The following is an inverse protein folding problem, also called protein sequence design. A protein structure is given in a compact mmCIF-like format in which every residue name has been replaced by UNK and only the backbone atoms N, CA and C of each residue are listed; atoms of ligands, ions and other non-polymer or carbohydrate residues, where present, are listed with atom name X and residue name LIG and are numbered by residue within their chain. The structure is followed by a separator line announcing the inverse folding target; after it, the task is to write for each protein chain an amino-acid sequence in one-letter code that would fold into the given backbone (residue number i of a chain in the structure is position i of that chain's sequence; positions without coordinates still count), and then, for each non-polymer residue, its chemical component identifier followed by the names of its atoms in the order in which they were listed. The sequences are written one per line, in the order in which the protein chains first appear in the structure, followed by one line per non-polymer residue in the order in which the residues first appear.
data_IF_234057523808
#
_entry.id   IF_234057523808
#
_cell.length_a   1.000
_cell.length_b   1.000
_cell.length_c   1.000
_cell.angle_alpha   90.00
_cell.angle_beta   90.00
_cell.angle_gamma   90.00
#
_symmetry.space_group_name_H-M   'P 1'
#
loop_
_entity.id
_entity.type
_entity.pdbx_description
1 polymer ?
#
# COMPACT_ATOMS: atom_id res chain seq x y z
N UNK A 1 24.49 33.93 -20.87
CA UNK A 1 23.95 33.27 -21.67
C UNK A 1 24.15 32.36 -22.59
N UNK A 2 25.31 32.20 -23.08
CA UNK A 2 26.30 31.89 -24.10
C UNK A 2 27.18 30.63 -24.01
N UNK A 3 27.58 30.97 -22.86
CA UNK A 3 28.63 29.56 -22.27
C UNK A 3 27.10 28.35 -21.47
N UNK A 4 26.71 28.46 -20.96
CA UNK A 4 25.17 27.50 -21.11
C UNK A 4 25.11 26.55 -22.44
N UNK A 5 24.82 27.12 -23.61
CA UNK A 5 24.42 26.38 -24.49
C UNK A 5 25.22 25.13 -25.15
N UNK A 6 26.77 26.04 -25.08
CA UNK A 6 28.10 24.95 -25.35
C UNK A 6 28.39 23.61 -24.06
N UNK A 7 28.08 23.78 -23.19
CA UNK A 7 28.01 22.92 -22.34
C UNK A 7 26.91 21.57 -22.63
N UNK A 8 25.53 22.12 -23.04
CA UNK A 8 24.50 21.41 -23.16
C UNK A 8 25.15 20.59 -25.19
N UNK A 9 25.40 21.36 -25.93
CA UNK A 9 26.16 20.73 -27.11
C UNK A 9 27.22 19.47 -26.76
N UNK A 10 28.27 20.01 -26.08
CA UNK A 10 29.10 19.04 -25.80
C UNK A 10 28.64 17.39 -25.00
N UNK A 11 27.75 18.06 -24.29
CA UNK A 11 27.51 16.40 -23.16
C UNK A 11 26.40 15.50 -24.68
N UNK A 12 25.69 16.25 -25.19
CA UNK A 12 24.89 15.17 -26.44
C UNK A 12 25.94 14.66 -27.34
N UNK A 13 27.24 15.35 -27.90
CA UNK A 13 27.81 14.77 -28.20
C UNK A 13 28.40 13.45 -27.80
N UNK A 14 28.54 13.25 -26.70
CA UNK A 14 29.11 12.47 -25.86
C UNK A 14 28.53 10.92 -25.98
N UNK A 15 27.04 10.97 -25.90
CA UNK A 15 25.96 10.28 -25.36
C UNK A 15 25.73 9.60 -27.39
N UNK A 16 26.09 10.11 -27.86
CA UNK A 16 25.99 9.38 -29.34
C UNK A 16 26.79 8.45 -30.04
N UNK A 17 28.24 8.48 -29.18
CA UNK A 17 29.34 7.70 -29.74
C UNK A 17 29.35 6.51 -28.52
N UNK A 18 28.61 6.67 -27.86
CA UNK A 18 28.50 5.31 -26.79
C UNK A 18 27.55 4.18 -27.49
N UNK A 19 26.86 4.44 -28.57
CA UNK A 19 25.80 3.23 -29.52
C UNK A 19 25.95 2.42 -30.70
N UNK A 20 27.28 2.86 -30.77
CA UNK A 20 27.83 2.47 -32.18
C UNK A 20 28.86 0.71 -32.00
N UNK A 21 28.96 0.29 -30.90
CA UNK A 21 29.55 -1.22 -30.50
C UNK A 21 28.67 -2.54 -29.97
N UNK A 22 27.40 -2.61 -31.00
CA UNK A 22 26.92 -3.62 -30.83
C UNK A 22 26.22 -4.76 -31.83
N UNK A 23 28.06 -5.25 -32.36
CA UNK A 23 27.91 -5.88 -33.53
C UNK A 23 28.35 -7.23 -33.11
N UNK A 24 28.42 -8.09 -32.67
CA UNK A 24 29.36 -9.25 -32.82
C UNK A 24 28.84 -9.81 -31.31
N UNK A 25 27.82 -11.03 -31.80
CA UNK A 25 28.23 -12.45 -31.24
C UNK A 25 27.32 -13.20 -31.76
N UNK A 26 27.08 -13.48 -33.13
CA UNK A 26 26.10 -15.10 -32.79
C UNK A 26 27.32 -16.34 -33.39
N UNK A 27 26.74 -16.55 -32.50
CA UNK A 27 26.92 -17.86 -31.50
C UNK A 27 25.94 -18.76 -30.80
N UNK A 28 24.82 -18.59 -31.28
CA UNK A 28 23.91 -19.61 -30.82
C UNK A 28 24.31 -21.10 -31.60
N UNK A 29 25.30 -21.65 -30.07
CA UNK A 29 25.17 -22.81 -30.54
C UNK A 29 23.79 -23.10 -29.88
N UNK A 30 23.52 -24.15 -30.91
CA UNK A 30 22.39 -25.25 -30.47
C UNK A 30 22.66 -26.08 -29.43
N UNK A 31 23.03 -25.24 -28.26
CA UNK A 31 22.98 -26.45 -27.20
C UNK A 31 21.71 -27.34 -27.11
N UNK A 32 22.52 -28.60 -27.43
CA UNK A 32 22.26 -29.58 -28.06
C UNK A 32 20.95 -29.97 -26.43
N UNK A 33 19.62 -30.01 -27.24
CA UNK A 33 18.32 -30.23 -26.06
C UNK A 33 18.57 -31.37 -25.42
N UNK A 34 18.94 -31.58 -24.03
CA UNK A 34 19.26 -32.44 -23.28
C UNK A 34 18.08 -33.37 -23.31
N UNK A 35 18.18 -34.80 -23.63
CA UNK A 35 17.08 -35.22 -23.99
C UNK A 35 16.45 -36.07 -22.29
N UNK A 36 17.46 -35.17 -21.18
CA UNK A 36 16.21 -35.68 -20.15
C UNK A 36 15.99 -34.29 -19.75
N UNK A 37 15.83 -33.33 -20.14
CA UNK A 37 14.96 -32.05 -20.03
C UNK A 37 14.03 -31.95 -19.90
N UNK A 38 13.63 -31.74 -18.88
CA UNK A 38 12.07 -31.71 -18.19
C UNK A 38 11.55 -30.85 -18.52
N UNK A 39 11.91 -29.39 -18.87
CA UNK A 39 11.71 -27.99 -18.87
C UNK A 39 11.69 -27.50 -17.74
N UNK A 40 12.75 -27.64 -16.60
CA UNK A 40 13.06 -27.32 -15.32
C UNK A 40 11.76 -27.18 -14.48
N UNK A 41 11.02 -28.37 -14.38
CA UNK A 41 10.02 -28.20 -13.61
C UNK A 41 10.37 -28.76 -12.24
N UNK A 42 11.73 -27.50 -11.59
CA UNK A 42 12.19 -27.82 -10.80
C UNK A 42 13.11 -28.78 -10.25
N UNK A 43 13.74 -29.32 -11.55
CA UNK A 43 14.54 -31.01 -11.25
C UNK A 43 16.05 -30.35 -11.78
N UNK A 44 17.15 -30.98 -11.57
CA UNK A 44 18.14 -31.16 -12.00
C UNK A 44 18.31 -32.51 -12.78
N UNK A 45 18.14 -32.72 -13.70
CA UNK A 45 18.65 -33.40 -15.06
C UNK A 45 19.58 -34.13 -15.21
N UNK A 46 20.36 -35.14 -15.11
CA UNK A 46 21.69 -36.07 -15.11
C UNK A 46 20.99 -37.50 -15.70
N UNK A 47 22.27 -37.90 -16.23
CA UNK A 47 22.27 -39.26 -16.47
C UNK A 47 22.87 -40.28 -15.78
N UNK A 48 22.31 -40.95 -15.26
CA UNK A 48 23.16 -41.98 -13.99
C UNK A 48 23.93 -43.10 -15.18
N UNK A 49 24.94 -44.05 -14.77
CA UNK A 49 25.50 -44.85 -15.24
C UNK A 49 25.35 -45.83 -16.21
N UNK A 50 23.64 -45.85 -16.29
CA UNK A 50 23.13 -46.71 -17.24
C UNK A 50 22.08 -46.10 -18.54
N UNK A 51 22.43 -44.74 -18.69
CA UNK A 51 22.02 -43.72 -19.72
C UNK A 51 20.54 -43.02 -19.42
N UNK A 52 19.99 -43.96 -18.44
CA UNK A 52 18.23 -43.59 -17.95
C UNK A 52 18.44 -42.20 -17.29
N UNK A 53 17.56 -41.34 -17.32
CA UNK A 53 17.49 -40.21 -16.93
C UNK A 53 17.04 -39.87 -15.59
N UNK A 54 17.53 -38.82 -14.35
CA UNK A 54 17.18 -38.87 -13.05
C UNK A 54 16.92 -37.72 -13.27
N UNK A 55 15.56 -37.52 -12.45
CA UNK A 55 15.43 -35.84 -11.99
C UNK A 55 15.59 -36.04 -10.43
N UNK A 56 16.19 -35.05 -10.28
CA UNK A 56 16.89 -34.64 -8.53
C UNK A 56 16.19 -33.26 -8.41
N UNK A 57 15.17 -33.34 -7.44
CA UNK A 57 13.90 -31.83 -6.94
C UNK A 57 15.22 -30.97 -6.47
N UNK A 58 15.35 -29.85 -6.91
CA UNK A 58 16.37 -28.36 -6.87
C UNK A 58 15.53 -28.23 -5.55
N UNK A 59 16.39 -27.50 -4.70
CA UNK A 59 16.41 -26.94 -3.50
C UNK A 59 16.18 -25.47 -3.99
N UNK A 60 14.95 -25.28 -3.01
CA UNK A 60 14.85 -23.19 -3.03
C UNK A 60 14.32 -23.31 -4.84
N UNK A 61 13.76 -24.08 -5.52
CA UNK A 61 12.74 -24.14 -6.56
C UNK A 61 11.11 -23.94 -6.29
N UNK A 62 10.49 -22.89 -6.92
CA UNK A 62 9.18 -22.59 -6.88
C UNK A 62 8.39 -23.94 -7.72
N UNK A 63 7.58 -24.74 -7.20
CA UNK A 63 6.75 -25.42 -7.71
C UNK A 63 7.27 -27.19 -7.81
N UNK A 64 8.44 -27.28 -6.43
CA UNK A 64 8.28 -28.73 -5.56
C UNK A 64 7.64 -29.25 -5.06
N UNK A 65 6.47 -28.00 -4.43
CA UNK A 65 5.38 -28.44 -3.58
C UNK A 65 6.17 -28.80 -2.42
N UNK A 66 7.08 -28.07 -1.74
CA UNK A 66 7.93 -28.24 -0.22
C UNK A 66 7.96 -26.25 -0.50
N UNK A 67 7.29 -26.18 0.44
CA UNK A 67 7.20 -24.44 0.93
C UNK A 67 8.73 -24.62 2.00
N UNK A 68 9.99 -24.39 1.34
CA UNK A 68 11.17 -23.64 2.30
C UNK A 68 11.66 -22.49 2.74
N UNK A 69 12.34 -22.62 3.42
CA UNK A 69 12.53 -21.49 4.78
C UNK A 69 12.35 -19.93 3.73
N UNK A 70 13.37 -20.04 2.73
CA UNK A 70 13.33 -18.99 1.20
C UNK A 70 12.18 -18.62 0.76
N UNK A 71 11.60 -19.45 0.54
CA UNK A 71 10.30 -19.30 -0.17
C UNK A 71 8.95 -18.72 0.54
N UNK A 72 8.87 -18.94 1.65
CA UNK A 72 8.52 -18.12 2.48
C UNK A 72 7.85 -16.79 2.68
N UNK A 73 6.85 -16.22 2.84
CA UNK A 73 6.73 -14.91 3.32
C UNK A 73 7.80 -14.17 3.87
N UNK A 74 8.44 -13.58 3.20
CA UNK A 74 9.76 -12.70 4.28
C UNK A 74 9.13 -11.35 4.96
N UNK A 75 9.27 -11.58 6.10
CA UNK A 75 8.50 -10.37 7.01
C UNK A 75 8.95 -9.03 7.27
N UNK A 76 10.23 -8.36 6.28
CA UNK A 76 10.75 -7.47 6.10
C UNK A 76 9.73 -6.86 4.79
N UNK A 77 9.67 -7.86 3.98
CA UNK A 77 9.25 -7.15 2.25
C UNK A 77 7.65 -7.45 2.33
N UNK A 78 7.35 -8.25 3.00
CA UNK A 78 5.82 -8.99 3.03
C UNK A 78 5.56 -9.30 1.61
N UNK A 79 6.71 -10.05 1.18
CA UNK A 79 6.54 -10.59 -0.37
C UNK A 79 7.04 -12.32 -0.29
N UNK A 80 6.29 -12.99 -0.77
CA UNK A 80 6.50 -13.93 -0.48
C UNK A 80 7.35 -15.00 -2.31
N UNK A 81 8.35 -15.47 -1.64
CA UNK A 81 9.27 -16.05 -3.27
C UNK A 81 8.24 -16.67 -3.99
N UNK A 82 7.76 -17.78 -3.34
CA UNK A 82 6.88 -19.00 -4.18
C UNK A 82 5.70 -18.76 -3.84
N UNK A 83 4.56 -18.76 -4.46
CA UNK A 83 2.95 -18.42 -4.56
C UNK A 83 2.34 -20.18 -4.41
N UNK A 84 3.38 -20.61 -5.44
CA UNK A 84 3.13 -22.10 -5.60
C UNK A 84 2.80 -23.02 -4.87
N UNK A 85 4.22 -23.14 -4.03
CA UNK A 85 4.66 -24.12 -2.55
C UNK A 85 4.48 -23.57 -1.06
N UNK A 86 4.11 -22.16 -1.21
CA UNK A 86 4.20 -21.51 0.05
C UNK A 86 2.73 -21.13 0.25
N UNK A 87 2.53 -20.79 1.32
CA UNK A 87 1.46 -19.66 1.80
C UNK A 87 1.67 -18.36 1.63
N UNK A 88 0.89 -17.34 0.42
CA UNK A 88 1.03 -15.65 0.60
C UNK A 88 1.87 -14.91 2.16
N UNK A 89 1.95 -13.99 1.92
CA UNK A 89 2.05 -13.06 3.17
C UNK A 89 0.97 -13.07 3.39
N UNK A 90 0.90 -13.02 4.72
CA UNK A 90 -0.89 -12.50 5.54
C UNK A 90 -0.93 -10.94 5.39
N UNK A 91 -2.37 -10.75 5.03
CA UNK A 91 -2.58 -9.13 5.05
C UNK A 91 -1.65 -8.14 6.20
N UNK A 92 -1.03 -7.23 5.90
CA UNK A 92 -0.89 -6.68 7.22
C UNK A 92 -1.39 -4.98 6.68
N UNK A 93 -2.33 -3.91 7.29
CA UNK A 93 -2.73 -2.52 6.88
C UNK A 93 -1.96 -1.94 7.79
N UNK A 94 -1.40 -0.78 6.87
CA UNK A 94 -0.74 0.31 7.38
C UNK A 94 -2.09 1.47 6.47
N UNK A 95 -2.19 2.55 7.42
CA UNK A 95 -2.99 3.50 7.22
C UNK A 95 -2.63 5.04 7.42
N UNK A 96 -2.88 5.55 7.06
CA UNK A 96 -2.58 7.53 6.69
C UNK A 96 -3.74 8.17 6.82
N UNK A 97 -3.64 9.39 7.42
CA UNK A 97 -4.46 10.65 7.07
C UNK A 97 -3.75 11.23 5.76
N UNK A 98 -4.71 11.57 5.11
CA UNK A 98 -4.47 12.22 3.47
C UNK A 98 -4.63 13.70 3.39
N UNK A 99 -5.82 14.08 4.28
CA UNK A 99 -6.15 15.90 4.52
C UNK A 99 -7.24 16.08 4.57
N UNK A 100 -7.75 16.96 4.33
CA UNK A 100 -9.17 17.91 4.79
C UNK A 100 -9.56 18.47 3.30
N UNK A 101 -10.53 18.21 2.81
CA UNK A 101 -11.49 18.90 1.53
C UNK A 101 -12.61 19.70 1.54
N UNK A 102 -12.85 21.16 1.44
CA UNK A 102 -13.93 21.43 2.23
C UNK A 102 -13.61 22.69 3.03
N UNK A 103 -15.10 22.25 3.57
CA UNK A 103 -15.06 24.00 5.04
C UNK A 103 -13.81 23.42 6.08
N UNK A 104 -13.29 23.29 5.82
CA UNK A 104 -11.78 22.98 7.33
C UNK A 104 -10.03 23.19 6.38
N UNK A 105 -9.46 23.61 7.43
CA UNK A 105 -7.52 23.48 7.45
C UNK A 105 -6.76 22.68 8.46
N UNK A 106 -5.87 21.75 7.43
CA UNK A 106 -5.26 21.40 8.61
C UNK A 106 -3.95 21.92 8.87
N UNK A 107 -3.50 22.35 10.18
CA UNK A 107 -2.78 22.60 10.77
C UNK A 107 -1.17 22.27 10.23
N UNK A 108 -0.05 23.34 11.28
CA UNK A 108 0.79 22.57 11.17
C UNK A 108 1.44 21.45 11.81
N UNK A 109 0.80 21.33 13.38
CA UNK A 109 0.30 20.30 14.28
C UNK A 109 -0.31 19.06 13.84
N UNK A 110 -0.85 18.69 12.52
CA UNK A 110 -1.55 18.46 12.15
C UNK A 110 -2.79 18.10 12.70
N UNK A 111 -3.21 19.11 13.50
CA UNK A 111 -4.82 19.14 14.13
C UNK A 111 -5.56 19.65 12.63
N UNK A 112 -6.74 19.15 12.58
CA UNK A 112 -7.73 19.72 11.63
C UNK A 112 -8.97 20.69 12.04
N UNK A 113 -8.82 21.46 11.50
CA UNK A 113 -9.93 22.43 12.26
C UNK A 113 -11.17 22.45 11.25
N UNK A 114 -12.46 22.71 11.71
CA UNK A 114 -13.36 22.09 10.35
C UNK A 114 -14.29 23.47 10.95
N UNK A 115 -15.20 23.92 10.10
CA UNK A 115 -16.29 24.97 10.05
C UNK A 115 -17.27 24.46 9.63
N UNK A 116 -17.46 23.60 8.68
CA UNK A 116 -18.54 22.80 8.37
C UNK A 116 -18.61 21.69 7.26
N UNK A 117 -19.20 21.87 6.12
CA UNK A 117 -19.11 20.74 5.06
C UNK A 117 -17.66 20.76 4.90
N UNK A 118 -17.52 19.07 5.01
CA UNK A 118 -16.05 18.65 4.77
C UNK A 118 -15.93 17.00 4.65
N UNK A 119 -14.73 16.92 3.80
CA UNK A 119 -14.34 15.42 3.81
C UNK A 119 -13.10 15.09 4.28
N UNK A 120 -13.43 14.17 5.49
CA UNK A 120 -11.71 13.83 6.13
C UNK A 120 -11.61 12.30 5.00
N UNK A 121 -10.10 13.04 4.49
CA UNK A 121 -9.67 11.34 3.62
C UNK A 121 -8.73 10.64 4.11
N UNK A 122 -8.69 9.07 3.88
CA UNK A 122 -7.89 8.40 4.84
C UNK A 122 -7.14 7.42 3.58
N UNK A 123 -6.02 6.92 3.48
CA UNK A 123 -5.68 5.49 2.57
C UNK A 123 -5.68 4.78 3.19
N UNK A 124 -6.24 3.64 3.20
CA UNK A 124 -5.51 2.19 3.66
C UNK A 124 -4.78 1.19 3.05
N UNK A 125 -3.61 0.85 3.00
CA UNK A 125 -2.64 -0.17 2.13
C UNK A 125 -2.71 -1.35 3.20
N UNK A 126 -3.09 -2.44 2.36
CA UNK A 126 -2.28 -3.61 2.35
C UNK A 126 -1.08 -3.64 2.17
N UNK A 127 -0.49 -4.20 2.51
CA UNK A 127 1.34 -4.31 2.81
C UNK A 127 1.51 -6.07 2.49
N UNK A 128 1.05 -6.88 2.44
CA UNK A 128 0.51 -8.41 2.21
C UNK A 128 -0.13 -8.52 1.27
N UNK A 129 -0.40 -10.32 0.96
CA UNK A 129 -0.49 -10.37 -0.31
C UNK A 129 -1.81 -10.55 -0.87
N UNK A 130 -2.26 -11.18 0.79
CA UNK A 130 -3.84 -11.82 0.75
C UNK A 130 -4.74 -10.66 0.46
N UNK A 131 -6.21 -10.69 0.07
CA UNK A 131 -6.84 -10.46 0.44
C UNK A 131 -7.83 -10.40 1.31
N UNK A 132 -8.03 -9.00 1.98
CA UNK A 132 -9.35 -8.99 2.77
C UNK A 132 -10.09 -8.15 3.15
N UNK A 133 -11.72 -8.30 4.09
CA UNK A 133 -12.39 -7.32 4.16
C UNK A 133 -12.00 -6.39 5.04
N UNK A 134 -12.49 -5.22 4.54
CA UNK A 134 -12.30 -3.78 5.82
C UNK A 134 -13.56 -3.90 6.10
N UNK A 135 -14.00 -3.39 7.64
CA UNK A 135 -15.13 -2.77 7.88
C UNK A 135 -14.42 -1.69 8.92
N UNK A 136 -14.85 -0.32 7.56
CA UNK A 136 -14.55 0.98 8.41
C UNK A 136 -15.21 1.46 9.56
N UNK A 137 -14.61 2.11 10.34
CA UNK A 137 -15.84 2.78 11.54
C UNK A 137 -14.89 4.31 11.93
N UNK A 138 -15.66 5.16 11.85
CA UNK A 138 -15.40 6.43 12.15
C UNK A 138 -15.86 6.80 13.38
N UNK A 139 -15.21 7.23 14.62
CA UNK A 139 -15.81 7.59 15.82
C UNK A 139 -14.69 9.03 16.19
N UNK A 140 -15.34 9.48 17.12
CA UNK A 140 -14.83 11.00 18.20
C UNK A 140 -14.76 10.73 19.28
N UNK A 141 -13.75 10.91 20.40
CA UNK A 141 -14.07 11.28 21.70
C UNK A 141 -13.85 12.85 22.03
N UNK A 142 -14.07 13.28 23.47
CA UNK A 142 -13.60 14.42 23.66
C UNK A 142 -12.36 14.52 24.22
N UNK A 143 -11.56 15.85 23.68
CA UNK A 143 -9.94 15.47 24.36
C UNK A 143 -9.52 15.37 25.91
N UNK A 144 -9.01 14.14 26.46
CA UNK A 144 -9.13 14.08 27.62
C UNK A 144 -9.93 13.73 28.81
N UNK A 145 -11.59 12.95 28.07
CA UNK A 145 -12.61 12.67 28.82
C UNK A 145 -12.59 11.17 28.71
N UNK A 146 -11.57 10.45 27.90
CA UNK A 146 -11.79 8.86 28.46
C UNK A 146 -12.55 8.04 27.26
N UNK A 147 -13.13 7.06 27.46
CA UNK A 147 -14.43 6.11 26.69
C UNK A 147 -15.15 6.56 26.73
N UNK A 148 -15.67 6.69 25.37
CA UNK A 148 -16.95 7.38 24.87
C UNK A 148 -16.81 7.99 23.78
N UNK A 149 -17.98 7.19 22.36
CA UNK A 149 -18.48 7.90 21.21
C UNK A 149 -19.40 8.90 21.55
N UNK A 150 -18.89 10.49 20.88
CA UNK A 150 -19.67 11.67 21.16
C UNK A 150 -20.49 11.38 19.19
N UNK A 151 -21.79 11.55 19.66
CA UNK A 151 -22.46 11.93 18.35
C UNK A 151 -22.26 13.41 18.25
N UNK A 152 -21.67 13.97 17.07
CA UNK A 152 -21.38 15.19 16.55
C UNK A 152 -22.55 16.39 15.72
N UNK A 153 -23.87 15.20 15.79
CA UNK A 153 -25.15 16.19 15.49
C UNK A 153 -25.04 17.27 17.12
N UNK A 154 -25.26 16.84 18.21
CA UNK A 154 -24.98 17.60 18.91
C UNK A 154 -24.22 19.12 18.64
N UNK A 155 -23.22 19.03 18.09
CA UNK A 155 -22.28 20.23 17.79
C UNK A 155 -22.74 20.39 16.33
N UNK A 156 -23.66 20.09 15.66
CA UNK A 156 -23.91 20.77 14.57
C UNK A 156 -23.91 19.89 13.12
N UNK A 157 -22.90 18.93 13.59
CA UNK A 157 -22.27 18.14 12.28
C UNK A 157 -23.21 16.74 12.38
N UNK A 158 -23.35 16.23 11.07
CA UNK A 158 -23.72 14.91 10.68
C UNK A 158 -22.71 13.71 10.05
N UNK A 159 -22.51 12.83 9.98
CA UNK A 159 -21.69 12.28 10.06
C UNK A 159 -21.63 11.25 9.20
N UNK A 160 -21.48 10.87 7.77
CA UNK A 160 -21.40 10.23 6.61
C UNK A 160 -20.10 9.55 6.46
N UNK A 161 -20.04 8.00 6.53
CA UNK A 161 -18.59 7.58 5.90
C UNK A 161 -18.51 6.52 4.62
N UNK A 162 -18.00 6.59 3.47
CA UNK A 162 -17.42 5.81 2.74
C UNK A 162 -16.88 5.12 2.45
N UNK A 163 -16.90 4.32 1.63
CA UNK A 163 -15.56 3.15 1.14
C UNK A 163 -15.52 2.93 -0.20
N UNK A 164 -14.89 3.12 -1.02
CA UNK A 164 -15.41 2.31 -2.41
C UNK A 164 -15.80 0.86 -2.30
N UNK A 165 -14.95 0.28 -1.99
CA UNK A 165 -15.37 -1.04 -2.07
C UNK A 165 -14.48 -1.38 -0.57
N UNK A 166 -15.19 -3.01 -0.11
CA UNK A 166 -14.80 -3.35 1.41
C UNK A 166 -14.10 -4.35 1.22
N UNK A 167 -13.76 -4.89 0.04
CA UNK A 167 -12.40 -5.42 -0.64
C UNK A 167 -11.10 -5.00 -0.62
N UNK A 168 -10.14 -5.00 -0.23
CA UNK A 168 -8.48 -4.72 0.05
C UNK A 168 -7.80 -5.77 -0.86
N UNK A 169 -7.25 -5.61 -1.85
CA UNK A 169 -6.76 -6.56 -2.14
C UNK A 169 -5.11 -6.56 -1.78
N UNK A 170 -4.40 -7.64 -2.18
CA UNK A 170 -3.18 -7.93 -1.82
C UNK A 170 -2.41 -6.68 -2.13
N UNK A 171 -1.69 -6.41 -1.11
CA UNK A 171 -0.82 -5.11 -2.24
C UNK A 171 -1.03 -3.83 -2.92
N UNK A 172 -2.33 -3.59 -2.39
CA UNK A 172 -3.26 -2.49 -2.98
C UNK A 172 -3.53 -1.49 -1.90
N UNK A 173 -4.09 -0.24 -2.08
CA UNK A 173 -4.77 0.82 -1.66
C UNK A 173 -5.82 1.26 -1.67
N UNK A 174 -6.56 1.59 -0.71
CA UNK A 174 -8.20 1.97 -0.84
C UNK A 174 -8.47 3.80 -0.51
N UNK A 175 -9.36 4.26 -0.70
CA UNK A 175 -9.44 5.67 -0.17
C UNK A 175 -10.77 5.34 1.05
N UNK A 176 -10.60 6.12 1.67
CA UNK A 176 -11.95 5.84 2.83
C UNK A 176 -12.04 7.24 3.01
N UNK A 177 -13.30 7.74 3.01
CA UNK A 177 -13.63 9.43 3.25
C UNK A 177 -14.99 9.37 4.04
N UNK A 178 -14.39 9.96 5.00
CA UNK A 178 -15.59 10.70 6.17
C UNK A 178 -16.10 12.60 5.94
N UNK A 179 -17.27 12.26 5.57
CA UNK A 179 -18.23 13.11 4.84
C UNK A 179 -18.60 13.92 6.33
N UNK A 180 -18.11 15.06 6.76
CA UNK A 180 -18.82 15.88 7.75
C UNK A 180 -19.63 16.70 6.58
N UNK A 181 -21.31 17.20 7.31
CA UNK A 181 -21.93 17.69 6.68
C UNK A 181 -23.07 18.64 7.87
N UNK A 182 -23.06 19.70 7.98
CA UNK A 182 -23.76 21.00 8.46
C UNK A 182 -22.68 22.07 8.65
N UNK A 183 -22.94 23.02 9.65
CA UNK A 183 -22.08 23.97 10.32
C UNK A 183 -22.22 23.69 11.79
N UNK A 184 -21.18 24.00 12.21
CA UNK A 184 -20.22 24.20 13.10
C UNK A 184 -21.01 24.87 14.44
N UNK A 185 -21.48 24.50 15.62
CA UNK A 185 -22.42 25.71 16.46
C UNK A 185 -21.38 25.78 17.47
N UNK A 186 -20.42 24.98 17.89
CA UNK A 186 -19.96 25.05 18.92
C UNK A 186 -18.22 25.03 19.18
N UNK A 187 -17.13 25.56 19.18
CA UNK A 187 -15.89 25.46 20.25
C UNK A 187 -15.22 24.22 20.81
N UNK A 188 -15.06 22.94 20.48
CA UNK A 188 -14.93 21.84 20.63
C UNK A 188 -13.09 20.93 20.38
N UNK A 189 -12.36 20.81 20.92
CA UNK A 189 -11.39 20.07 20.82
C UNK A 189 -11.74 18.43 20.58
N UNK A 190 -11.45 17.55 19.90
CA UNK A 190 -11.76 16.22 19.68
C UNK A 190 -10.90 15.29 19.34
N UNK A 191 -10.91 13.63 19.72
CA UNK A 191 -10.21 13.28 19.11
C UNK A 191 -10.78 12.32 18.37
N UNK A 192 -10.41 11.92 16.82
CA UNK A 192 -11.23 11.29 16.07
C UNK A 192 -10.32 10.50 15.74
N UNK A 193 -11.09 9.07 15.36
CA UNK A 193 -10.62 7.49 14.83
C UNK A 193 -10.80 7.46 13.59
N UNK A 194 -10.65 6.72 12.63
CA UNK A 194 -11.35 5.76 11.99
C UNK A 194 -10.50 4.51 11.87
N UNK A 195 -11.16 3.36 12.31
CA UNK A 195 -10.99 2.08 12.48
C UNK A 195 -11.33 1.72 11.68
N UNK A 196 -10.85 0.30 11.44
CA UNK A 196 -10.39 -0.77 10.19
C UNK A 196 -10.11 -2.14 11.11
N UNK A 197 -11.93 -2.40 10.95
CA UNK A 197 -11.92 -3.50 11.18
C UNK A 197 -11.10 -5.16 10.32
N UNK A 198 -10.29 -5.32 10.37
CA UNK A 198 -10.67 -7.17 9.32
C UNK A 198 -10.01 -8.65 10.49
N UNK A 199 -10.88 -9.52 10.43
CA UNK A 199 -10.08 -10.64 11.19
C UNK A 199 -11.07 -10.26 12.58
N UNK A 200 -9.98 -10.42 13.57
CA UNK A 200 -9.44 -10.00 14.95
C UNK A 200 -8.73 -8.82 15.68
N UNK A 201 -8.15 -8.31 14.13
CA UNK A 201 -7.38 -6.89 14.49
C UNK A 201 -8.30 -5.18 14.08
N UNK A 202 -7.97 -4.87 15.00
CA UNK A 202 -8.19 -3.33 14.61
C UNK A 202 -7.06 -2.64 14.65
N UNK A 203 -6.69 -1.84 13.45
CA UNK A 203 -6.19 -0.62 13.39
C UNK A 203 -6.83 0.48 12.96
N UNK A 204 -6.42 1.33 13.85
CA UNK A 204 -6.60 2.93 13.93
C UNK A 204 -5.71 4.17 13.71
N UNK A 205 -6.31 5.05 12.84
CA UNK A 205 -5.79 6.10 12.29
C UNK A 205 -6.27 7.57 13.28
N UNK A 206 -5.52 8.11 14.26
CA UNK A 206 -6.52 9.15 14.94
C UNK A 206 -5.49 10.75 14.80
N UNK A 207 -6.79 11.21 14.64
CA UNK A 207 -6.49 12.66 14.21
C UNK A 207 -7.51 13.69 15.49
N UNK A 208 -6.92 15.28 15.53
CA UNK A 208 -7.64 15.42 16.24
C UNK A 208 -8.55 16.63 15.39
N UNK A 209 -9.77 16.75 16.06
CA UNK A 209 -10.39 17.56 15.57
C UNK A 209 -10.80 18.59 15.87
N UNK A 210 -10.70 19.44 15.78
CA UNK A 210 -11.45 20.80 16.15
C UNK A 210 -12.24 21.86 15.45
N UNK A 211 -14.03 21.45 16.33
CA UNK A 211 -14.92 22.28 15.68
C UNK A 211 -14.75 23.58 16.10
N UNK A 212 -15.15 24.72 15.37
CA UNK A 212 -15.20 26.01 15.09
C UNK A 212 -16.28 26.75 14.63
N UNK A 213 -16.97 27.34 15.48
CA UNK A 213 -18.23 28.00 14.87
C UNK A 213 -17.90 28.90 13.46
N UNK A 214 -18.36 29.40 12.39
CA UNK A 214 -17.75 30.08 11.48
C UNK A 214 -17.92 31.37 12.02
N UNK A 215 -16.84 32.34 11.75
CA UNK A 215 -16.63 33.85 12.09
C UNK A 215 -17.95 34.51 11.38
N UNK A 216 -18.09 34.35 10.40
CA UNK A 216 -19.97 34.94 10.11
C UNK A 216 -20.84 35.06 10.65
N UNK A 217 -21.20 34.41 11.53
CA UNK A 217 -22.35 33.58 12.59
C UNK A 217 -22.05 34.30 13.89
N UNK A 218 -20.67 35.04 14.49
CA UNK A 218 -20.15 35.34 15.80
C UNK A 218 -20.82 36.91 15.50
N UNK A 219 -21.85 37.48 15.98
CA UNK A 219 -22.66 39.06 16.20
C UNK A 219 -22.20 39.55 17.61
#
# INVERSE_FOLDING_TARGET
MKSILLILVIAVLIIISACDNSNNINSLNEKEANPCDDKNECTLDAKNSNGECINAIMQNCCGNNICEINERCNQLTRISSCSKDCELCPAEIKTRFLGCNGECTVNADGSIVSYGNSNLEFEIENLGETNINILPEFACIKSGQGIGKINLAYYGLNVQDSISENLLNGKSKLKYTVNLQGISNSKINLECSANFKYNKDNHFETIFLRLQEPSYLIK
#
